data_IF_043378893707
#
_entry.id   IF_043378893707
#
_cell.length_a   1.000
_cell.length_b   1.000
_cell.length_c   1.000
_cell.angle_alpha   90.00
_cell.angle_beta   90.00
_cell.angle_gamma   90.00
#
_symmetry.space_group_name_H-M   'P 1'
#
loop_
_entity.id
_entity.type
_entity.pdbx_description
1 polymer ?
#
# COMPACT_ATOMS: atom_id res chain seq x y z
N UNK A 1 10.06 4.12 -17.20
CA UNK A 1 10.24 5.21 -15.75
C UNK A 1 9.05 4.55 -14.61
N UNK A 2 9.80 4.08 -13.21
CA UNK A 2 9.02 3.90 -12.38
C UNK A 2 8.52 4.73 -11.64
N UNK A 3 7.20 5.50 -11.72
CA UNK A 3 6.44 6.16 -10.71
C UNK A 3 5.47 5.88 -10.22
N UNK A 4 5.15 6.13 -8.51
CA UNK A 4 4.66 5.93 -7.75
C UNK A 4 3.72 7.04 -7.70
N UNK A 5 1.70 6.51 -7.67
CA UNK A 5 1.10 7.58 -7.55
C UNK A 5 1.01 7.94 -6.28
N UNK A 6 0.06 9.62 -6.28
CA UNK A 6 -0.73 10.41 -5.60
C UNK A 6 -1.28 8.97 -4.38
N UNK A 7 -2.12 8.26 -4.73
CA UNK A 7 -2.97 7.05 -4.32
C UNK A 7 -1.60 6.30 -3.36
N UNK A 8 -0.66 5.98 -4.02
CA UNK A 8 0.08 5.13 -2.97
C UNK A 8 0.70 5.88 -1.72
N UNK A 9 1.11 7.33 -2.43
CA UNK A 9 1.68 8.01 -1.31
C UNK A 9 0.48 8.50 -0.09
N UNK A 10 -0.68 8.36 -0.58
CA UNK A 10 -1.85 8.73 0.47
C UNK A 10 -2.00 7.38 1.40
N UNK A 11 -2.36 6.41 0.51
CA UNK A 11 -2.38 5.32 1.35
C UNK A 11 -1.32 5.05 2.22
N UNK A 12 -0.27 5.04 2.03
CA UNK A 12 1.14 4.99 3.17
C UNK A 12 1.01 6.42 4.39
N UNK A 13 0.31 7.05 3.97
CA UNK A 13 0.47 8.51 4.89
C UNK A 13 -1.13 8.22 6.07
N UNK A 14 -1.94 7.61 5.02
CA UNK A 14 -3.00 7.51 6.00
C UNK A 14 -2.88 6.28 7.02
N UNK A 15 -2.48 4.76 6.58
CA UNK A 15 -2.04 3.66 7.65
C UNK A 15 -1.16 4.10 8.65
N UNK A 16 0.15 4.70 8.04
CA UNK A 16 1.27 5.08 9.23
C UNK A 16 0.66 5.89 10.24
N UNK A 17 -0.64 6.92 10.04
CA UNK A 17 -1.30 7.64 10.69
C UNK A 17 -1.85 7.14 12.00
N UNK A 18 -2.85 5.84 11.50
CA UNK A 18 -3.54 5.56 11.75
C UNK A 18 -2.63 4.21 12.85
N UNK A 19 -1.46 3.81 12.04
CA UNK A 19 -0.65 2.52 13.17
C UNK A 19 0.07 3.31 14.26
N UNK A 20 0.67 4.89 14.26
CA UNK A 20 1.31 5.51 15.30
C UNK A 20 -0.41 5.63 16.72
N UNK A 21 -1.22 5.49 16.78
CA UNK A 21 -1.92 5.49 17.34
C UNK A 21 -2.67 4.51 17.81
N UNK A 22 -2.09 3.09 17.91
CA UNK A 22 -2.61 1.18 17.59
C UNK A 22 -3.78 1.60 18.29
N UNK A 23 -4.08 1.68 19.82
CA UNK A 23 -5.01 1.58 21.01
C UNK A 23 -6.09 2.58 20.52
N UNK A 24 -6.02 3.57 19.52
CA UNK A 24 -7.22 4.30 19.49
C UNK A 24 -8.06 4.25 18.31
N UNK A 25 -9.51 4.84 18.36
CA UNK A 25 -9.99 4.72 17.17
C UNK A 25 -9.64 6.46 16.26
N UNK A 26 -9.76 6.12 15.17
CA UNK A 26 -8.85 7.59 14.50
C UNK A 26 -10.01 7.68 13.39
N UNK A 27 -10.43 9.28 13.82
CA UNK A 27 -11.55 9.37 12.52
C UNK A 27 -10.76 9.93 10.89
N UNK A 28 -11.25 9.71 10.31
CA UNK A 28 -11.27 9.57 8.68
C UNK A 28 -10.75 10.93 8.72
N UNK A 29 -11.51 12.24 8.77
CA UNK A 29 -11.63 13.52 9.42
C UNK A 29 -9.89 14.14 9.79
N UNK A 30 -9.41 13.70 11.19
CA UNK A 30 -8.45 14.07 11.20
C UNK A 30 -7.83 13.73 10.76
N UNK A 31 -7.57 12.89 9.75
CA UNK A 31 -6.13 12.20 8.95
C UNK A 31 -6.59 13.19 7.68
N UNK A 32 -7.83 13.44 7.25
CA UNK A 32 -7.83 14.25 5.81
C UNK A 32 -6.88 15.67 5.79
N UNK A 33 -7.76 15.96 7.65
CA UNK A 33 -6.77 17.51 7.85
C UNK A 33 -5.38 17.30 7.96
N UNK A 34 -5.08 16.12 8.77
CA UNK A 34 -3.38 16.37 9.39
C UNK A 34 -2.19 15.66 8.17
N UNK A 35 -2.74 15.16 6.89
CA UNK A 35 -1.89 14.46 5.82
C UNK A 35 -2.43 15.31 4.88
N UNK A 36 -3.55 16.35 4.69
CA UNK A 36 -4.17 17.16 3.45
C UNK A 36 -4.43 16.82 2.42
N UNK A 37 -5.26 15.22 2.58
CA UNK A 37 -5.91 14.64 1.80
C UNK A 37 -7.30 14.83 1.77
N UNK A 38 -7.66 15.07 0.65
CA UNK A 38 -9.36 15.27 -0.01
C UNK A 38 -9.70 13.92 1.03
N UNK A 39 -11.10 14.74 1.78
CA UNK A 39 -12.11 13.40 2.19
C UNK A 39 -12.44 12.50 1.73
N UNK A 40 -12.83 12.51 0.41
CA UNK A 40 -13.19 11.77 -1.02
C UNK A 40 -12.68 10.96 -1.17
N UNK A 41 -10.88 11.00 -1.41
CA UNK A 41 -9.94 10.63 -1.59
C UNK A 41 -9.44 8.96 -0.86
N UNK A 42 -9.36 10.15 0.02
CA UNK A 42 -9.42 9.27 1.71
C UNK A 42 -10.17 8.25 2.04
N UNK A 43 -11.66 8.02 1.52
CA UNK A 43 -12.35 6.94 1.89
C UNK A 43 -12.17 5.88 1.45
N UNK A 44 -12.09 6.54 -0.15
CA UNK A 44 -11.92 5.61 -1.48
C UNK A 44 -10.73 4.70 -1.25
N UNK A 45 -9.27 5.14 -0.28
CA UNK A 45 -8.05 4.73 -0.06
C UNK A 45 -8.81 3.54 1.18
N UNK A 46 -9.31 4.05 2.08
CA UNK A 46 -9.48 3.08 3.23
C UNK A 46 -10.68 2.37 2.79
N UNK A 47 -11.41 2.45 2.12
CA UNK A 47 -11.89 1.58 1.58
C UNK A 47 -11.18 0.13 0.88
N UNK A 48 -10.46 0.03 -0.23
CA UNK A 48 -9.50 -0.70 -0.53
C UNK A 48 -8.31 -1.34 0.67
N UNK A 49 -8.33 -0.15 1.87
CA UNK A 49 -7.57 -0.54 2.76
C UNK A 49 -8.15 -1.87 3.43
N UNK A 50 -9.09 -1.08 4.00
CA UNK A 50 -10.09 -2.27 4.71
C UNK A 50 -11.04 -3.89 3.84
N UNK A 51 -10.75 -3.75 2.54
CA UNK A 51 -11.36 -5.11 2.28
C UNK A 51 -10.23 -6.23 1.81
N UNK A 52 -9.12 -5.26 2.08
CA UNK A 52 -7.79 -6.31 2.01
C UNK A 52 -7.26 -6.92 3.57
N UNK A 53 -8.22 -6.33 4.44
CA UNK A 53 -8.01 -6.58 6.01
C UNK A 53 -6.77 -6.06 6.62
N UNK A 54 -6.08 -4.60 6.19
CA UNK A 54 -5.28 -4.01 6.66
C UNK A 54 -5.47 -2.79 7.85
N UNK A 55 -7.20 -2.40 7.25
CA UNK A 55 -7.93 -1.80 8.12
C UNK A 55 -9.31 -2.01 8.66
N UNK A 56 -9.49 -1.89 9.78
CA UNK A 56 -10.86 -2.03 9.90
C UNK A 56 -11.95 -0.94 10.42
N UNK A 57 -12.89 -0.80 9.49
CA UNK A 57 -13.86 0.69 10.06
C UNK A 57 -14.83 0.09 11.42
N UNK A 58 -14.90 1.37 11.83
CA UNK A 58 -16.05 0.84 12.85
C UNK A 58 -17.44 1.59 12.67
N UNK A 59 -18.35 0.81 12.96
CA UNK A 59 -19.80 1.58 12.36
C UNK A 59 -20.42 3.00 13.01
N UNK A 60 -20.36 4.10 12.19
CA UNK A 60 -20.59 4.88 12.32
C UNK A 60 -20.51 5.62 11.76
N UNK A 61 -21.99 7.42 11.66
CA UNK A 61 -21.62 7.98 10.67
C UNK A 61 -20.01 8.88 9.95
N UNK A 62 -19.47 8.66 11.32
CA UNK A 62 -18.44 9.79 11.02
C UNK A 62 -16.81 9.19 10.81
N UNK A 63 -17.30 7.62 10.42
CA UNK A 63 -15.69 7.15 9.72
C UNK A 63 -14.64 6.12 10.61
N UNK A 64 -14.88 6.02 11.74
CA UNK A 64 -14.09 5.10 12.52
C UNK A 64 -12.70 4.54 12.13
N UNK A 65 -11.85 4.70 12.21
CA UNK A 65 -10.65 3.19 11.65
C UNK A 65 -9.87 2.89 12.55
N UNK A 66 -9.23 1.58 12.61
CA UNK A 66 -8.35 1.41 13.15
C UNK A 66 -7.44 0.33 12.42
N UNK A 67 -6.34 -0.56 12.66
CA UNK A 67 -5.73 -1.79 11.82
C UNK A 67 -6.28 -2.73 12.61
N UNK A 68 -6.51 -3.37 11.35
CA UNK A 68 -7.24 -4.96 11.53
C UNK A 68 -6.03 -5.79 12.28
N UNK A 69 -4.77 -5.26 12.05
CA UNK A 69 -3.67 -6.49 12.06
C UNK A 69 -2.42 -5.64 13.09
N UNK A 70 -1.72 -6.62 13.83
CA UNK A 70 -0.65 -5.55 14.28
C UNK A 70 0.46 -5.34 13.40
N UNK A 71 0.74 -4.05 13.62
CA UNK A 71 1.55 -3.51 12.49
C UNK A 71 2.68 -4.06 11.81
N UNK A 72 3.40 -4.78 13.04
CA UNK A 72 4.72 -5.81 12.20
C UNK A 72 4.20 -7.24 11.00
N UNK A 73 2.98 -7.12 10.85
CA UNK A 73 2.08 -8.03 10.22
C UNK A 73 1.87 -7.29 8.47
N UNK A 74 2.18 -6.15 8.92
CA UNK A 74 1.44 -5.69 7.51
C UNK A 74 2.77 -4.88 6.48
N UNK A 75 3.15 -5.05 5.97
CA UNK A 75 3.79 -4.81 4.84
C UNK A 75 3.70 -3.46 3.98
N UNK A 76 4.52 -2.85 3.31
CA UNK A 76 4.63 -2.13 2.13
C UNK A 76 4.43 -2.51 0.96
N UNK A 77 4.03 -3.99 1.09
CA UNK A 77 3.37 -4.39 -0.30
C UNK A 77 2.72 -4.74 -0.44
N UNK A 78 2.26 -5.01 1.15
CA UNK A 78 0.34 -5.19 1.48
C UNK A 78 -0.52 -3.85 0.63
N UNK A 79 -0.08 -3.07 1.41
CA UNK A 79 -0.77 -1.71 1.86
C UNK A 79 -0.34 -1.62 -0.42
N UNK A 80 0.47 -1.04 -0.92
CA UNK A 80 0.02 -0.76 -2.40
C UNK A 80 -0.60 -1.84 -3.22
N UNK A 81 -0.42 -3.14 -3.05
CA UNK A 81 -1.45 -3.81 -3.61
C UNK A 81 -2.78 -3.86 -3.55
N UNK A 82 -3.29 -3.52 -1.95
CA UNK A 82 -4.73 -3.26 -1.35
C UNK A 82 -5.14 -1.75 -2.00
N UNK A 83 -4.34 -0.84 -2.94
CA UNK A 83 -4.97 0.00 -3.98
C UNK A 83 -4.55 0.08 -5.32
N UNK A 84 -3.95 -1.02 -5.59
CA UNK A 84 -4.07 -1.85 -6.88
C UNK A 84 -3.00 -1.01 -7.57
N UNK A 85 -1.96 -0.94 -7.04
CA UNK A 85 -0.54 0.13 -7.62
C UNK A 85 -0.33 -1.38 -7.92
N UNK A 86 0.36 -0.53 -9.58
CA UNK A 86 0.81 -1.51 -10.75
C UNK A 86 2.22 -1.62 -10.15
N UNK A 87 2.75 -2.15 -9.38
CA UNK A 87 4.29 -2.66 -8.94
C UNK A 87 5.44 -3.96 -9.71
N UNK A 88 4.64 -3.62 -11.55
CA UNK A 88 5.17 -4.06 -12.36
C UNK A 88 6.49 -3.61 -13.10
N UNK A 89 7.72 -3.65 -13.00
CA UNK A 89 8.40 -2.67 -13.50
C UNK A 89 8.70 -3.02 -15.44
N UNK A 90 8.05 -4.46 -15.90
CA UNK A 90 8.10 -4.19 -17.48
C UNK A 90 6.52 -5.23 -17.23
N UNK A 91 5.91 -4.85 -18.86
CA UNK A 91 4.86 -5.94 -19.05
C UNK A 91 5.16 -6.79 -19.57
N UNK A 92 6.51 -7.65 -19.45
CA UNK A 92 6.76 -9.10 -19.62
C UNK A 92 6.74 -9.45 -17.67
N UNK A 93 6.98 -8.58 -16.79
CA UNK A 93 7.04 -9.21 -15.25
C UNK A 93 5.48 -9.24 -14.89
N UNK A 94 4.64 -8.62 -15.76
CA UNK A 94 3.35 -8.67 -15.49
C UNK A 94 2.48 -9.79 -16.05
N UNK A 95 3.24 -10.46 -17.03
CA UNK A 95 3.12 -11.68 -17.14
C UNK A 95 2.27 -11.67 -18.71
N UNK A 96 2.38 -10.46 -19.27
CA UNK A 96 1.80 -9.73 -20.91
C UNK A 96 2.42 -10.77 -21.93
N UNK A 97 1.52 -11.55 -22.44
CA UNK A 97 2.32 -12.20 -23.85
C UNK A 97 3.35 -11.28 -24.77
N UNK A 98 4.53 -11.90 -24.75
CA UNK A 98 5.88 -11.37 -25.42
C UNK A 98 6.27 -12.44 -26.26
N UNK A 99 6.19 -12.26 -27.40
CA UNK A 99 6.92 -13.03 -28.49
C UNK A 99 8.33 -13.20 -28.60
N UNK A 100 8.97 -12.72 -28.22
CA UNK A 100 10.70 -12.47 -27.73
C UNK A 100 10.68 -12.88 -26.46
N UNK A 101 10.21 -13.58 -25.57
CA UNK A 101 10.12 -14.14 -24.30
C UNK A 101 11.58 -14.96 -23.82
N UNK A 102 11.57 -16.01 -24.84
CA UNK A 102 12.11 -16.53 -24.45
C UNK A 102 14.29 -16.62 -25.38
N UNK A 103 13.59 -15.28 -26.33
CA UNK A 103 14.91 -15.22 -26.93
C UNK A 103 15.65 -13.62 -26.18
N UNK A 104 14.93 -13.40 -25.77
CA UNK A 104 15.06 -11.75 -24.90
C UNK A 104 16.41 -12.20 -24.03
N UNK A 105 17.27 -11.71 -24.12
CA UNK A 105 18.52 -11.00 -23.18
C UNK A 105 18.31 -10.02 -21.78
N UNK A 106 17.01 -9.59 -21.74
CA UNK A 106 16.89 -8.68 -20.38
C UNK A 106 15.20 -9.29 -19.95
N UNK A 107 14.84 -10.55 -19.98
CA UNK A 107 14.08 -10.95 -19.00
C UNK A 107 14.44 -11.74 -17.65
N UNK A 108 15.71 -12.39 -18.11
CA UNK A 108 15.94 -12.61 -16.60
C UNK A 108 16.90 -11.50 -15.45
N UNK A 109 16.94 -10.46 -16.58
CA UNK A 109 17.70 -9.20 -15.37
C UNK A 109 16.04 -8.60 -14.42
N UNK A 110 15.62 -8.94 -15.52
CA UNK A 110 13.74 -8.30 -15.28
C UNK A 110 13.49 -8.98 -14.01
N UNK A 111 12.90 -10.25 -14.51
CA UNK A 111 12.43 -11.07 -13.55
C UNK A 111 13.52 -10.93 -11.99
N UNK A 112 14.43 -10.99 -12.46
CA UNK A 112 15.29 -10.87 -10.93
C UNK A 112 15.22 -9.46 -9.86
N UNK A 113 15.16 -8.47 -11.00
CA UNK A 113 14.93 -6.91 -10.63
C UNK A 113 13.54 -6.93 -10.06
N UNK A 114 12.46 -7.35 -10.52
CA UNK A 114 10.79 -8.00 -10.02
C UNK A 114 11.21 -8.34 -8.66
N UNK A 115 11.42 -9.53 -8.41
CA UNK A 115 11.62 -10.24 -7.44
C UNK A 115 12.10 -9.66 -6.18
N UNK A 116 13.27 -8.76 -6.52
CA UNK A 116 13.89 -8.29 -5.47
C UNK A 116 13.59 -7.05 -4.92
N UNK A 117 12.82 -5.98 -5.93
CA UNK A 117 11.62 -5.10 -5.57
C UNK A 117 10.79 -5.71 -4.72
N UNK A 118 10.02 -6.48 -4.93
CA UNK A 118 9.45 -7.29 -4.33
C UNK A 118 9.42 -7.71 -2.89
N UNK A 119 10.96 -8.63 -2.89
CA UNK A 119 11.04 -8.70 -1.54
C UNK A 119 11.73 -7.60 -1.02
N UNK A 120 12.34 -6.51 -1.10
CA UNK A 120 11.99 -5.20 -0.53
C UNK A 120 11.11 -4.45 -0.02
N UNK A 121 9.72 -4.91 -0.82
CA UNK A 121 8.38 -4.07 -0.13
C UNK A 121 7.85 -5.12 0.85
N UNK A 122 8.55 -6.73 1.00
CA UNK A 122 7.85 -6.73 1.86
C UNK A 122 8.60 -7.49 3.21
N UNK A 123 9.74 -6.79 2.91
CA UNK A 123 10.86 -6.42 4.56
C UNK A 123 9.97 -5.15 5.26
N UNK A 124 9.82 -4.11 4.18
CA UNK A 124 9.08 -2.44 4.85
C UNK A 124 8.06 -3.31 5.84
N UNK A 125 7.84 -3.66 7.00
CA UNK A 125 6.74 -3.51 7.95
C UNK A 125 6.23 -1.91 8.79
N UNK A 126 5.07 -1.78 8.88
CA UNK A 126 4.66 -0.62 9.57
C UNK A 126 5.26 -0.61 10.76
N UNK A 127 5.49 -1.22 11.34
CA UNK A 127 5.90 -1.48 13.00
C UNK A 127 7.31 -0.65 12.76
N UNK A 128 8.18 -0.62 12.14
CA UNK A 128 9.89 -0.29 11.51
C UNK A 128 9.34 0.92 10.76
N UNK A 129 8.70 1.55 10.20
CA UNK A 129 8.03 2.83 9.27
C UNK A 129 7.86 3.90 10.76
N UNK A 130 6.92 3.76 11.70
CA UNK A 130 6.28 4.30 12.48
C UNK A 130 7.55 4.40 13.81
N UNK A 131 7.51 3.21 13.80
CA UNK A 131 9.05 3.50 14.84
C UNK A 131 9.97 4.56 14.69
N UNK A 132 10.11 5.69 15.73
CA UNK A 132 10.53 6.70 15.83
C UNK A 132 11.69 6.30 16.87
#
# INVERSE_FOLDING_TARGET
MIKLSKKWDYALKAICYIADRPLELVHIKDIATSEEISESMLRRIIANLEKTWLLRTVKGRNGWVQLAKSPNLITVYAILEAVWEELWLTDCTKGIYCEKKWDCYTTGVLGNLQRWFNALLKMQTLDKIVKK
#
